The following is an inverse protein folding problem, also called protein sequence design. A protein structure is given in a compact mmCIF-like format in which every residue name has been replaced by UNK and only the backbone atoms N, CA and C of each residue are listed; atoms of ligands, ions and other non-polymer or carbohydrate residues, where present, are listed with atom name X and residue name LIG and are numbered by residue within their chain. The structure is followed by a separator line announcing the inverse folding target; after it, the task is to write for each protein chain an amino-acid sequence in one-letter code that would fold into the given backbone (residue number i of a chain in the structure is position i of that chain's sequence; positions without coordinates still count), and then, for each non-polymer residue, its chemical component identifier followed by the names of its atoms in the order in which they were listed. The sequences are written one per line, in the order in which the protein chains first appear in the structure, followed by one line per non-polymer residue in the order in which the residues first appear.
data_IF_927883831983
#
_entry.id   IF_927883831983
#
_cell.length_a   1.000
_cell.length_b   1.000
_cell.length_c   1.000
_cell.angle_alpha   90.00
_cell.angle_beta   90.00
_cell.angle_gamma   90.00
#
_symmetry.space_group_name_H-M   'P 1'
#
loop_
_entity.id
_entity.type
_entity.pdbx_description
1 polymer ?
#
# COMPACT_ATOMS: atom_id res chain seq x y z
N UNK A 1 17.09 8.05 -21.23
CA UNK A 1 17.27 6.12 -20.80
C UNK A 1 17.98 5.52 -21.41
N UNK A 2 19.33 5.17 -20.60
CA UNK A 2 20.37 4.31 -21.66
C UNK A 2 20.49 3.01 -20.94
N UNK A 3 21.81 2.79 -19.17
CA UNK A 3 21.59 1.79 -18.43
C UNK A 3 20.58 1.64 -17.52
N UNK A 4 19.50 2.63 -17.68
CA UNK A 4 18.93 2.47 -16.59
C UNK A 4 18.07 0.85 -16.71
N UNK A 5 17.86 0.28 -15.40
CA UNK A 5 17.25 -0.62 -14.96
C UNK A 5 16.29 -0.69 -14.12
N UNK A 6 14.76 -1.41 -14.31
CA UNK A 6 14.04 -1.54 -13.12
C UNK A 6 14.55 -2.31 -12.12
N UNK A 7 14.11 -1.86 -10.17
CA UNK A 7 14.96 -2.70 -9.85
C UNK A 7 14.82 -3.98 -9.36
N UNK A 8 13.88 -4.52 -10.06
CA UNK A 8 13.75 -6.17 -9.98
C UNK A 8 15.07 -6.89 -10.60
N UNK A 9 15.44 -6.45 -12.14
CA UNK A 9 16.39 -6.57 -12.85
C UNK A 9 17.84 -6.40 -12.06
N UNK A 10 17.61 -5.31 -11.60
CA UNK A 10 19.08 -4.52 -10.32
C UNK A 10 19.19 -6.06 -9.23
N UNK A 11 18.10 -6.54 -8.46
CA UNK A 11 18.20 -7.23 -7.44
C UNK A 11 18.22 -8.66 -7.88
N UNK A 12 17.98 -8.81 -9.02
CA UNK A 12 18.09 -10.23 -10.03
C UNK A 12 19.51 -10.44 -10.36
N UNK A 13 20.48 -9.10 -10.90
CA UNK A 13 21.87 -8.94 -10.56
C UNK A 13 22.66 -8.93 -10.27
N UNK A 14 22.29 -8.62 -8.71
CA UNK A 14 22.66 -8.25 -7.30
C UNK A 14 22.99 -10.00 -6.78
N UNK A 15 21.51 -10.65 -6.61
CA UNK A 15 21.48 -11.90 -6.32
C UNK A 15 22.72 -13.03 -7.10
N UNK A 16 22.74 -12.99 -8.19
CA UNK A 16 23.43 -13.56 -9.32
C UNK A 16 24.91 -13.65 -8.95
N UNK A 17 25.47 -11.69 -8.72
CA UNK A 17 26.54 -11.53 -7.98
C UNK A 17 27.22 -11.76 -7.03
N UNK A 18 26.21 -11.99 -5.78
CA UNK A 18 26.38 -12.38 -4.42
C UNK A 18 26.69 -14.17 -4.54
N UNK A 19 25.75 -14.68 -5.13
CA UNK A 19 25.70 -16.15 -5.24
C UNK A 19 26.82 -16.53 -5.97
N UNK A 20 27.70 -15.76 -6.62
CA UNK A 20 28.77 -16.02 -7.55
C UNK A 20 30.21 -15.84 -6.63
N UNK A 21 30.33 -15.41 -5.70
CA UNK A 21 30.94 -15.15 -4.62
C UNK A 21 30.82 -16.37 -3.25
N UNK A 22 29.89 -16.77 -2.94
CA UNK A 22 29.13 -17.53 -2.47
C UNK A 22 28.58 -18.17 -2.52
N UNK A 23 27.52 -19.68 -2.83
CA UNK A 23 26.75 -19.83 -3.24
C UNK A 23 25.50 -20.28 -2.14
N UNK A 24 24.33 -20.13 -2.42
CA UNK A 24 23.37 -19.67 -1.56
C UNK A 24 22.83 -18.51 -0.46
N UNK A 25 23.85 -17.59 -0.73
CA UNK A 25 24.34 -16.23 0.21
C UNK A 25 22.97 -15.24 -0.16
N UNK A 26 22.21 -15.28 -1.16
CA UNK A 26 21.08 -14.97 -1.69
C UNK A 26 20.22 -15.73 -2.44
N UNK A 27 18.55 -15.84 -1.84
CA UNK A 27 17.57 -16.36 -2.01
C UNK A 27 16.91 -15.73 -3.12
N UNK A 28 17.09 -14.43 -3.51
CA UNK A 28 16.09 -13.61 -4.50
C UNK A 28 16.48 -14.26 -5.80
N UNK A 29 15.41 -14.62 -6.90
CA UNK A 29 15.47 -15.58 -7.55
C UNK A 29 16.58 -14.59 -8.70
N UNK A 30 17.15 -15.61 -9.41
CA UNK A 30 18.42 -15.31 -9.94
C UNK A 30 18.21 -15.34 -12.09
N UNK A 31 16.79 -15.51 -12.19
CA UNK A 31 15.87 -15.33 -13.51
C UNK A 31 15.11 -14.45 -13.33
N UNK A 32 15.00 -13.95 -14.14
CA UNK A 32 13.87 -12.42 -13.92
C UNK A 32 12.39 -12.56 -15.57
N UNK A 33 11.41 -12.52 -15.52
CA UNK A 33 10.55 -12.62 -16.65
C UNK A 33 9.34 -11.92 -16.04
N UNK A 34 9.15 -10.80 -16.56
CA UNK A 34 8.10 -9.99 -15.72
C UNK A 34 6.86 -10.43 -16.36
N UNK A 35 6.01 -11.35 -17.41
CA UNK A 35 5.29 -11.86 -17.33
C UNK A 35 4.76 -12.99 -16.51
N UNK A 36 6.30 -14.43 -16.27
CA UNK A 36 5.96 -14.71 -14.70
C UNK A 36 5.89 -14.32 -13.48
N UNK A 37 6.21 -13.39 -13.56
CA UNK A 37 6.08 -12.63 -12.34
C UNK A 37 4.42 -12.07 -11.73
N UNK A 38 3.50 -11.36 -13.10
CA UNK A 38 2.49 -11.00 -13.06
C UNK A 38 1.77 -12.05 -12.88
N UNK A 39 1.99 -13.44 -13.68
CA UNK A 39 1.23 -14.55 -13.80
C UNK A 39 0.82 -15.03 -12.59
N UNK A 40 1.87 -14.89 -11.68
CA UNK A 40 1.97 -15.22 -9.81
C UNK A 40 1.72 -14.51 -9.02
N UNK A 41 1.19 -13.02 -8.73
CA UNK A 41 0.49 -12.26 -8.15
C UNK A 41 -0.90 -12.38 -8.69
N UNK A 42 -1.11 -12.78 -9.77
CA UNK A 42 -2.57 -12.34 -9.89
C UNK A 42 -3.52 -13.45 -9.78
N UNK A 43 -3.98 -13.29 -8.94
CA UNK A 43 -4.95 -14.77 -8.12
C UNK A 43 -6.47 -15.02 -8.84
N UNK A 44 -6.88 -16.38 -8.29
CA UNK A 44 -8.17 -16.31 -8.84
C UNK A 44 -9.42 -15.19 -7.54
N UNK A 45 -8.48 -14.67 -6.78
CA UNK A 45 -9.57 -13.71 -5.92
C UNK A 45 -9.77 -12.46 -6.42
N UNK A 46 -8.32 -11.88 -6.95
CA UNK A 46 -8.47 -10.70 -8.11
C UNK A 46 -9.08 -11.17 -9.11
N UNK A 47 -9.01 -12.31 -9.67
CA UNK A 47 -10.36 -12.18 -11.51
C UNK A 47 -11.53 -12.17 -11.19
N UNK A 48 -11.88 -12.70 -10.04
CA UNK A 48 -13.38 -12.16 -9.35
C UNK A 48 -13.85 -11.24 -9.38
N UNK A 49 -12.74 -10.81 -7.99
CA UNK A 49 -13.34 -8.28 -7.60
C UNK A 49 -13.06 -8.33 -8.56
N UNK A 50 -12.55 -8.67 -9.85
CA UNK A 50 -12.45 -7.58 -11.32
C UNK A 50 -13.52 -7.79 -12.42
N UNK A 51 -13.72 -8.90 -12.40
CA UNK A 51 -14.38 -9.80 -13.19
C UNK A 51 -13.60 -10.33 -14.62
N UNK A 52 -12.73 -10.46 -14.33
CA UNK A 52 -11.65 -10.68 -15.32
C UNK A 52 -11.45 -12.39 -15.68
N UNK A 53 -10.48 -12.60 -16.60
CA UNK A 53 -10.04 -14.54 -16.50
C UNK A 53 -8.36 -14.16 -16.30
N UNK A 54 -7.52 -12.92 -16.82
CA UNK A 54 -6.17 -12.99 -16.49
C UNK A 54 -6.09 -11.72 -16.53
N UNK A 55 -4.62 -11.52 -16.20
CA UNK A 55 -4.19 -9.95 -15.82
C UNK A 55 -3.73 -9.44 -17.37
N UNK A 56 -4.20 -10.51 -18.48
CA UNK A 56 -3.92 -9.87 -20.06
C UNK A 56 -5.10 -9.18 -19.86
N UNK A 57 -6.34 -9.43 -19.71
CA UNK A 57 -7.75 -8.25 -19.72
C UNK A 57 -7.58 -7.20 -19.61
N UNK A 58 -6.41 -6.75 -19.04
CA UNK A 58 -6.07 -5.61 -18.28
C UNK A 58 -5.33 -4.51 -19.25
N UNK A 59 -4.66 -5.44 -20.37
CA UNK A 59 -4.44 -4.66 -21.44
C UNK A 59 -4.94 -3.74 -22.63
N UNK A 60 -6.41 -4.25 -22.71
CA UNK A 60 -7.97 -3.55 -23.26
C UNK A 60 -7.76 -2.22 -22.21
N UNK A 61 -7.41 -1.85 -21.17
CA UNK A 61 -7.49 -1.23 -20.18
C UNK A 61 -8.36 -1.11 -18.65
N UNK A 62 -7.84 -0.60 -17.64
CA UNK A 62 -8.20 -0.44 -16.42
C UNK A 62 -9.72 -1.18 -16.12
N UNK A 63 -9.70 -2.55 -15.10
CA UNK A 63 -10.98 -2.98 -14.72
C UNK A 63 -11.34 -2.19 -13.14
N UNK A 64 -12.45 -1.73 -12.77
CA UNK A 64 -13.16 -1.60 -11.77
C UNK A 64 -13.37 -2.89 -10.97
N UNK A 65 -12.99 -2.79 -9.76
CA UNK A 65 -13.79 -3.79 -8.47
C UNK A 65 -14.76 -4.17 -8.75
N UNK A 66 -16.04 -5.38 -8.60
CA UNK A 66 -16.93 -5.81 -8.32
C UNK A 66 -17.73 -5.93 -6.75
N UNK A 67 -17.87 -4.28 -6.52
CA UNK A 67 -18.55 -3.68 -4.98
C UNK A 67 -19.71 -3.80 -5.04
N UNK A 68 -20.40 -4.57 -4.05
CA UNK A 68 -21.75 -4.36 -3.69
C UNK A 68 -22.31 -2.41 -3.25
N UNK A 69 -21.07 -2.47 -2.91
CA UNK A 69 -21.47 -0.55 -2.54
C UNK A 69 -19.98 -0.32 -2.31
N UNK A 70 -19.80 1.12 -2.84
CA UNK A 70 -18.61 2.17 -2.66
C UNK A 70 -18.44 2.53 -1.45
N UNK A 71 -19.62 2.75 -1.06
CA UNK A 71 -19.69 3.11 0.62
C UNK A 71 -19.29 2.06 1.48
N UNK A 72 -17.79 2.60 2.51
CA UNK A 72 -17.44 1.67 3.38
C UNK A 72 -17.76 1.50 4.69
N UNK A 73 -19.10 2.08 4.63
CA UNK A 73 -20.14 1.63 5.68
C UNK A 73 -21.67 1.04 5.48
N UNK A 74 -21.75 0.31 4.06
CA UNK A 74 -22.82 -0.26 3.32
C UNK A 74 -23.63 -1.52 4.09
N UNK A 75 -22.60 -2.10 5.13
CA UNK A 75 -23.08 -3.19 5.87
C UNK A 75 -23.42 -2.57 6.95
N UNK A 76 -22.86 -1.74 7.56
CA UNK A 76 -22.65 -0.79 9.20
C UNK A 76 -21.92 -1.86 9.71
N UNK A 77 -20.95 -3.23 9.42
CA UNK A 77 -20.29 -3.96 9.75
C UNK A 77 -18.77 -3.15 10.38
N UNK A 78 -18.41 -2.73 11.44
CA UNK A 78 -17.04 -1.42 11.83
C UNK A 78 -16.00 -2.71 12.10
N UNK A 79 -14.53 -2.74 11.96
CA UNK A 79 -13.41 -3.83 12.40
C UNK A 79 -13.59 -3.17 14.46
N UNK A 80 -14.31 -2.59 14.52
CA UNK A 80 -14.34 -2.08 16.30
C UNK A 80 -14.53 -3.25 17.46
N UNK A 81 -14.37 -3.07 17.97
CA UNK A 81 -14.48 -4.41 18.95
C UNK A 81 -15.72 -4.44 19.28
N UNK A 82 -17.04 -3.32 19.36
CA UNK A 82 -18.38 -3.40 19.56
C UNK A 82 -19.32 -3.84 17.72
N UNK A 83 -18.18 -3.83 16.63
CA UNK A 83 -18.69 -3.85 15.50
C UNK A 83 -19.40 -2.68 15.43
N UNK A 84 -19.43 -1.77 15.70
CA UNK A 84 -20.10 -0.57 15.30
C UNK A 84 -19.04 0.58 15.44
N UNK A 85 -19.52 2.21 15.06
CA UNK A 85 -18.76 3.59 15.34
C UNK A 85 -18.96 3.60 16.81
N UNK A 86 -17.61 3.41 17.30
CA UNK A 86 -17.45 4.04 18.73
C UNK A 86 -16.56 5.65 18.92
N UNK A 87 -17.94 6.25 19.87
CA UNK A 87 -17.11 7.92 20.16
C UNK A 87 -16.62 7.60 21.48
N UNK A 88 -16.30 6.67 21.83
CA UNK A 88 -16.03 6.07 22.98
C UNK A 88 -14.80 5.16 23.18
N UNK A 89 -13.78 5.25 23.11
CA UNK A 89 -12.65 4.01 22.46
C UNK A 89 -11.72 3.45 23.80
N UNK A 90 -11.92 2.56 24.16
CA UNK A 90 -11.50 1.25 25.18
C UNK A 90 -10.17 0.75 24.43
N UNK A 91 -10.07 0.61 23.04
CA UNK A 91 -8.92 0.65 22.26
C UNK A 91 -7.74 1.43 22.68
N UNK A 92 -8.16 2.64 22.26
CA UNK A 92 -7.31 3.98 22.59
C UNK A 92 -6.95 4.53 24.04
N UNK A 93 -7.52 4.02 24.76
CA UNK A 93 -7.03 3.86 26.23
C UNK A 93 -5.87 3.14 26.53
N UNK A 94 -6.30 1.61 25.84
CA UNK A 94 -5.32 0.40 25.96
C UNK A 94 -3.94 0.83 25.57
N UNK A 95 -3.76 1.56 24.56
CA UNK A 95 -2.76 2.54 23.42
C UNK A 95 -2.17 3.42 24.36
N UNK A 96 -2.92 4.17 25.13
CA UNK A 96 -2.01 5.04 25.81
C UNK A 96 -2.31 6.48 24.98
N UNK A 97 -3.68 6.39 24.52
CA UNK A 97 -4.59 7.96 23.76
C UNK A 97 -5.95 7.64 24.75
N UNK A 98 -6.54 9.17 24.88
CA UNK A 98 -7.25 9.31 25.64
C UNK A 98 -8.94 8.79 24.64
N UNK A 99 -9.30 7.93 25.61
CA UNK A 99 -11.18 7.43 24.92
C UNK A 99 -12.14 8.12 23.98
N UNK A 100 -12.10 9.61 24.53
CA UNK A 100 -12.79 10.28 24.07
C UNK A 100 -11.99 11.56 23.63
N UNK A 101 -12.45 12.06 21.86
CA UNK A 101 -11.95 13.61 21.92
C UNK A 101 -11.72 14.28 22.91
N UNK A 102 -10.76 14.50 23.00
CA UNK A 102 -10.19 15.96 24.24
C UNK A 102 -9.80 17.25 23.31
N UNK A 103 -10.05 18.21 23.34
CA UNK A 103 -9.43 19.44 23.28
C UNK A 103 -8.36 19.91 23.26
N UNK A 104 -7.18 19.93 22.79
CA UNK A 104 -5.93 20.35 23.20
C UNK A 104 -5.45 21.75 22.85
N UNK A 105 -4.91 22.69 23.00
CA UNK A 105 -4.70 24.24 22.63
C UNK A 105 -3.69 23.88 21.50
N UNK A 106 -3.33 24.72 20.92
CA UNK A 106 -2.37 24.78 19.56
C UNK A 106 -0.91 24.98 20.36
N UNK A 107 0.13 24.31 19.81
CA UNK A 107 1.00 24.46 20.48
C UNK A 107 2.10 26.06 20.14
N UNK A 108 2.30 26.26 21.38
CA UNK A 108 3.01 28.12 21.46
C UNK A 108 4.13 28.16 20.62
N UNK A 109 4.03 29.57 20.03
CA UNK A 109 5.21 30.03 19.20
C UNK A 109 5.35 31.05 19.78
N UNK A 110 6.86 31.16 19.59
CA UNK A 110 7.35 32.84 20.22
C UNK A 110 7.58 33.63 18.62
N UNK A 111 7.49 32.77 17.73
CA UNK A 111 7.36 32.90 16.27
C UNK A 111 6.28 33.87 15.72
N UNK A 112 6.59 34.48 14.78
CA UNK A 112 5.11 35.44 13.84
C UNK A 112 4.56 34.57 13.06
N UNK A 113 5.35 33.82 12.87
CA UNK A 113 4.52 33.04 12.03
C UNK A 113 4.42 31.55 11.98
N UNK A 114 3.27 30.71 11.63
CA UNK A 114 3.29 29.27 11.75
C UNK A 114 3.99 29.05 9.92
N UNK A 115 4.64 27.56 9.63
CA UNK A 115 5.09 27.42 8.21
C UNK A 115 4.31 25.58 8.87
N UNK A 116 3.57 25.70 7.69
CA UNK A 116 2.79 24.91 6.99
C UNK A 116 3.32 24.45 5.70
N UNK A 117 3.78 23.30 5.76
CA UNK A 117 3.99 21.69 4.25
C UNK A 117 3.38 21.14 3.90
N UNK A 118 2.15 21.29 3.29
CA UNK A 118 1.13 20.49 2.84
C UNK A 118 1.84 20.08 1.78
N UNK A 119 1.46 19.06 1.27
CA UNK A 119 1.50 18.63 -0.05
C UNK A 119 1.44 19.23 -1.54
N UNK A 120 2.35 19.36 -2.08
CA UNK A 120 2.22 20.52 -3.45
C UNK A 120 1.07 19.84 -4.65
N UNK A 121 0.62 21.11 -5.12
CA UNK A 121 -0.94 20.73 -5.64
C UNK A 121 -0.63 20.00 -7.28
N UNK A 122 0.68 20.17 -7.79
CA UNK A 122 1.37 19.92 -9.15
C UNK A 122 2.65 18.54 -9.11
N UNK A 123 2.50 18.15 -8.20
CA UNK A 123 3.54 17.14 -8.27
C UNK A 123 3.20 15.51 -7.32
N UNK A 124 3.72 14.92 -7.51
CA UNK A 124 3.56 13.87 -6.18
C UNK A 124 5.21 13.35 -5.95
N UNK A 125 5.21 14.41 -4.81
CA UNK A 125 6.14 14.48 -3.77
C UNK A 125 7.44 14.64 -4.38
N UNK A 126 8.94 14.33 -3.76
CA UNK A 126 10.34 14.84 -4.20
C UNK A 126 10.57 14.39 -5.62
#
# INVERSE_FOLDING_TARGET
MYEAKCDLEIAVLLSRTINKLEPGSCTFPQEFNHKRWLDQEFNDGMAKMFGISSWDDLLDGPKKAILPSSAAWYDRKFKTPSGKFEFRSELCEKNGHTALPEYKPEAKSTLPFHLFTPHVQFGIHS
#
